data_IF_515859048355
#
_entry.id   IF_515859048355
#
_cell.length_a   1.000
_cell.length_b   1.000
_cell.length_c   1.000
_cell.angle_alpha   90.00
_cell.angle_beta   90.00
_cell.angle_gamma   90.00
#
_symmetry.space_group_name_H-M   'P 1'
#
loop_
_entity.id
_entity.type
_entity.pdbx_description
1 polymer ?
#
# COMPACT_ATOMS: atom_id res chain seq x y z
N UNK A 1 -12.50 -3.36 -3.76
CA UNK A 1 -11.55 -3.07 -3.03
C UNK A 1 -10.82 -1.99 -3.09
N UNK A 2 -10.45 -1.07 -1.99
CA UNK A 2 -9.20 0.01 -1.62
C UNK A 2 -8.11 -0.92 -1.88
N UNK A 3 -7.10 0.06 -1.71
CA UNK A 3 -5.58 -0.19 -2.22
C UNK A 3 -5.48 -0.85 -0.61
N UNK A 4 -5.63 -0.28 0.77
CA UNK A 4 -5.81 -0.85 1.89
C UNK A 4 -6.38 -1.98 2.12
N UNK A 5 -7.50 -2.65 1.86
CA UNK A 5 -7.92 -3.43 2.17
C UNK A 5 -6.75 -4.86 1.00
N UNK A 6 -6.33 -4.52 -0.26
CA UNK A 6 -5.79 -5.24 -0.74
C UNK A 6 -4.55 -5.80 -0.53
N UNK A 7 -3.96 -4.72 0.27
CA UNK A 7 -2.35 -4.72 0.99
C UNK A 7 -2.66 -5.67 2.62
N UNK A 8 -3.66 -5.28 3.40
CA UNK A 8 -4.33 -6.59 4.64
C UNK A 8 -4.44 -7.48 4.02
N UNK A 9 -4.83 -7.82 2.84
CA UNK A 9 -5.03 -9.57 2.23
C UNK A 9 -3.45 -10.04 1.87
N UNK A 10 -2.93 -9.36 1.21
CA UNK A 10 -1.40 -9.48 0.71
C UNK A 10 -0.23 -9.71 2.11
N UNK A 11 -0.94 -9.00 3.54
CA UNK A 11 -0.04 -9.11 4.17
C UNK A 11 -0.47 -10.57 5.08
N UNK A 12 -1.87 -10.65 4.88
CA UNK A 12 -2.41 -11.81 5.61
C UNK A 12 -1.84 -12.91 4.59
N UNK A 13 -1.82 -13.21 4.05
CA UNK A 13 -1.12 -14.23 2.99
C UNK A 13 0.73 -14.57 2.80
N UNK A 14 1.01 -13.24 2.70
CA UNK A 14 2.77 -13.74 2.91
C UNK A 14 2.80 -14.11 4.48
N UNK A 15 2.01 -13.92 5.67
CA UNK A 15 2.29 -14.69 6.83
C UNK A 15 2.03 -15.89 6.91
N UNK A 16 0.91 -16.21 6.23
CA UNK A 16 0.53 -17.80 6.05
C UNK A 16 1.70 -18.66 4.92
N UNK A 17 2.66 -17.44 4.80
CA UNK A 17 4.20 -18.53 3.84
C UNK A 17 3.44 -18.27 2.38
N UNK A 18 2.80 -17.68 1.93
CA UNK A 18 2.20 -17.89 0.50
C UNK A 18 3.21 -17.08 -0.65
N UNK A 19 3.91 -17.71 -1.76
CA UNK A 19 4.84 -17.03 -2.69
C UNK A 19 3.94 -15.62 -3.38
N UNK A 20 4.50 -14.41 -3.80
CA UNK A 20 3.88 -13.71 -4.59
C UNK A 20 3.65 -14.17 -5.85
N UNK A 21 3.60 -14.83 -6.25
CA UNK A 21 2.51 -15.77 -7.40
C UNK A 21 1.62 -16.08 -6.85
N UNK A 22 1.02 -17.27 -5.59
CA UNK A 22 0.52 -17.61 -5.43
C UNK A 22 -0.20 -16.65 -4.64
N UNK A 23 0.04 -15.36 -3.93
CA UNK A 23 -0.78 -14.48 -3.69
C UNK A 23 -1.68 -13.91 -4.81
N UNK A 24 -0.99 -13.10 -5.77
CA UNK A 24 -1.98 -12.59 -7.23
C UNK A 24 -2.37 -14.00 -7.85
N UNK A 25 -2.25 -15.50 -8.08
CA UNK A 25 -3.30 -16.19 -8.64
C UNK A 25 -4.76 -16.31 -7.62
N UNK A 26 -4.46 -16.40 -6.47
CA UNK A 26 -5.89 -16.47 -5.22
C UNK A 26 -6.49 -15.16 -5.56
N UNK A 27 -5.62 -13.86 -5.72
CA UNK A 27 -6.54 -12.43 -5.82
C UNK A 27 -7.13 -12.35 -6.87
N UNK A 28 -6.48 -12.71 -8.10
CA UNK A 28 -7.07 -12.76 -9.49
C UNK A 28 -7.98 -13.37 -9.51
N UNK A 29 -8.32 -14.78 -9.07
CA UNK A 29 -9.35 -15.68 -9.58
C UNK A 29 -10.68 -15.39 -8.44
N UNK A 30 -10.45 -14.67 -7.71
CA UNK A 30 -11.23 -13.94 -6.56
C UNK A 30 -11.92 -12.52 -7.31
N UNK A 31 -10.80 -11.86 -7.42
CA UNK A 31 -11.17 -10.42 -7.75
C UNK A 31 -11.62 -9.99 -9.18
N UNK A 32 -10.76 -10.59 -9.85
CA UNK A 32 -10.57 -10.58 -11.34
C UNK A 32 -10.14 -9.14 -11.57
N UNK A 33 -10.83 -8.60 -12.21
CA UNK A 33 -10.12 -6.76 -12.93
C UNK A 33 -9.80 -6.11 -11.62
N UNK A 34 -10.19 -6.65 -10.46
CA UNK A 34 -10.88 -5.19 -9.67
C UNK A 34 -8.78 -5.84 -9.00
N UNK A 35 -8.24 -7.01 -9.24
CA UNK A 35 -7.24 -7.52 -8.42
C UNK A 35 -6.16 -6.59 -8.36
N UNK A 36 -5.12 -6.47 -7.31
CA UNK A 36 -3.91 -5.43 -7.50
C UNK A 36 -3.11 -6.19 -8.45
N UNK A 37 -2.42 -5.62 -9.39
CA UNK A 37 -1.23 -6.30 -10.02
C UNK A 37 -0.06 -7.21 -9.56
N UNK A 38 0.17 -8.07 -10.47
CA UNK A 38 1.40 -8.68 -9.74
C UNK A 38 2.41 -7.72 -9.38
N UNK A 39 2.81 -6.68 -9.66
CA UNK A 39 3.63 -5.89 -9.54
C UNK A 39 3.71 -5.57 -7.91
N UNK A 40 2.41 -4.50 -7.81
CA UNK A 40 1.98 -4.20 -6.30
C UNK A 40 2.43 -5.63 -5.45
N UNK A 41 1.67 -7.11 -5.95
CA UNK A 41 1.46 -8.12 -5.00
C UNK A 41 3.26 -7.85 -4.74
N UNK A 42 3.82 -8.36 -5.32
CA UNK A 42 5.62 -8.18 -5.48
C UNK A 42 6.17 -6.90 -4.14
N UNK A 43 5.91 -6.49 -4.55
CA UNK A 43 6.41 -4.94 -3.92
C UNK A 43 5.71 -4.68 -2.62
N UNK A 44 4.40 -5.42 -2.20
CA UNK A 44 4.24 -5.48 -0.89
C UNK A 44 4.91 -6.63 0.08
N UNK A 45 5.04 -7.60 -0.53
CA UNK A 45 5.45 -8.75 -0.31
C UNK A 45 7.18 -8.26 0.62
N UNK A 46 7.60 -7.64 -0.78
CA UNK A 46 9.20 -7.64 -0.53
C UNK A 46 9.16 -6.24 0.64
N UNK A 47 8.24 -5.25 1.01
CA UNK A 47 8.46 -4.86 1.89
C UNK A 47 7.83 -5.45 3.52
N UNK A 48 7.32 -6.22 3.70
CA UNK A 48 6.54 -6.61 4.51
C UNK A 48 7.53 -7.95 4.87
N UNK A 49 8.77 -8.33 4.04
CA UNK A 49 9.85 -8.95 4.41
C UNK A 49 10.95 -8.63 4.86
N UNK A 50 10.70 -7.17 4.91
CA UNK A 50 12.28 -5.94 5.64
C UNK A 50 11.21 -5.24 6.57
N UNK A 51 10.23 -6.23 7.14
CA UNK A 51 9.78 -6.08 8.70
C UNK A 51 8.88 -4.49 8.59
N UNK A 52 8.45 -4.04 7.19
CA UNK A 52 7.09 -2.76 7.77
C UNK A 52 5.96 -3.61 7.81
N UNK A 53 5.71 -3.08 9.28
CA UNK A 53 4.49 -3.79 9.71
C UNK A 53 3.12 -2.94 9.23
N UNK A 54 3.21 -1.73 8.92
CA UNK A 54 2.03 -0.46 7.88
C UNK A 54 1.51 -0.94 6.64
N UNK A 55 0.11 -0.95 6.53
CA UNK A 55 -0.15 -0.70 5.79
C UNK A 55 -0.81 0.26 4.56
N UNK A 56 -0.60 1.38 5.19
CA UNK A 56 -0.59 2.57 4.66
C UNK A 56 0.80 3.29 3.67
N UNK A 57 0.54 3.93 3.03
CA UNK A 57 1.48 4.43 2.55
C UNK A 57 1.88 5.56 3.34
N UNK A 58 3.77 5.63 3.11
CA UNK A 58 4.66 6.51 4.08
C UNK A 58 4.45 7.54 3.43
N UNK A 59 3.85 8.53 4.00
CA UNK A 59 4.14 10.19 4.20
C UNK A 59 5.16 10.32 2.64
N UNK A 60 4.25 10.84 1.29
CA UNK A 60 5.81 11.34 0.62
C UNK A 60 5.26 12.68 1.45
N UNK A 61 7.16 12.72 1.49
CA UNK A 61 7.54 14.39 1.19
C UNK A 61 7.51 14.81 -0.42
N UNK A 62 6.64 15.70 -0.38
CA UNK A 62 6.06 16.11 -1.53
C UNK A 62 7.17 17.50 -1.72
N UNK A 63 7.92 17.91 -2.89
CA UNK A 63 8.62 18.97 -3.09
C UNK A 63 7.27 20.12 -2.36
N UNK A 64 7.91 21.52 -1.30
CA UNK A 64 6.81 22.00 -0.90
C UNK A 64 6.27 22.80 -2.38
N UNK A 65 5.28 23.35 -2.25
CA UNK A 65 4.33 24.16 -3.25
C UNK A 65 5.18 25.38 -3.23
N UNK A 66 5.72 26.02 -3.52
CA UNK A 66 6.31 27.76 -3.50
C UNK A 66 5.06 28.77 -3.90
N UNK A 67 4.02 28.48 -3.17
CA UNK A 67 3.22 29.37 -2.94
C UNK A 67 3.62 30.31 -1.64
N UNK A 68 3.65 31.47 -1.42
CA UNK A 68 3.90 31.80 -0.35
C UNK A 68 2.97 31.84 0.59
N UNK A 69 3.14 31.25 1.72
CA UNK A 69 2.19 31.17 3.41
C UNK A 69 2.00 32.95 3.70
N UNK A 70 0.65 33.16 3.10
CA UNK A 70 0.22 34.23 3.67
C UNK A 70 -0.43 33.97 5.07
N UNK A 71 0.00 34.18 5.50
CA UNK A 71 -0.45 33.83 7.50
C UNK A 71 -1.56 34.07 7.17
N UNK A 72 -2.43 33.50 7.86
CA UNK A 72 -3.79 33.69 8.94
C UNK A 72 -3.59 33.95 10.38
N UNK A 73 -3.41 34.54 11.07
CA UNK A 73 -3.01 34.98 12.53
C UNK A 73 -4.58 34.11 13.30
N UNK A 74 -4.73 33.59 14.42
CA UNK A 74 -5.21 33.52 15.19
C UNK A 74 -4.90 33.70 16.42
N UNK A 75 -5.37 35.34 17.07
CA UNK A 75 -5.15 36.12 18.35
C UNK A 75 -5.26 34.81 19.45
N UNK A 76 -4.43 35.51 20.56
CA UNK A 76 -5.17 35.34 21.87
C UNK A 76 -3.70 36.50 22.48
#
# INVERSE_FOLDING_TARGET
MDKIEHRAVIKYLNLKGLTPKAIHEDMSATLGESAPSYATVKNWVAEFKRGRETIQDEARSGRPSTAPLINSKKKL
#
